data_IF_959154479590
#
_entry.id   IF_959154479590
#
_cell.length_a   1.000
_cell.length_b   1.000
_cell.length_c   1.000
_cell.angle_alpha   90.00
_cell.angle_beta   90.00
_cell.angle_gamma   90.00
#
_symmetry.space_group_name_H-M   'P 1'
#
loop_
_entity.id
_entity.type
_entity.pdbx_description
1 polymer ?
#
# COMPACT_ATOMS: atom_id res chain seq x y z
N UNK A 1 7.15 9.87 7.75
CA UNK A 1 7.99 9.46 8.42
C UNK A 1 7.45 8.40 9.81
N UNK A 2 6.22 8.16 10.10
CA UNK A 2 5.82 7.12 10.98
C UNK A 2 5.82 6.13 10.36
N UNK A 3 5.78 5.77 9.25
CA UNK A 3 5.89 4.31 8.93
C UNK A 3 7.32 3.87 8.59
N UNK A 4 8.58 4.69 8.15
CA UNK A 4 9.46 4.56 7.88
C UNK A 4 10.08 4.37 9.74
N UNK A 5 9.56 5.20 10.73
CA UNK A 5 10.33 4.88 11.69
C UNK A 5 9.57 3.29 12.49
N UNK A 6 8.79 3.31 11.90
CA UNK A 6 8.00 1.56 12.78
C UNK A 6 8.53 0.63 11.67
N UNK A 7 9.07 0.82 10.74
CA UNK A 7 8.85 -0.53 9.54
C UNK A 7 10.68 -0.26 8.92
N UNK A 8 11.00 0.29 9.33
CA UNK A 8 12.76 1.05 8.68
C UNK A 8 12.40 1.69 6.82
N UNK A 9 13.15 2.30 6.65
CA UNK A 9 13.43 3.23 5.70
C UNK A 9 13.94 1.67 4.84
N UNK A 10 14.56 1.45 4.76
CA UNK A 10 14.78 0.26 3.61
C UNK A 10 13.72 -0.37 3.26
N UNK A 11 12.80 -1.06 3.88
CA UNK A 11 11.30 -1.36 4.34
C UNK A 11 10.63 -0.47 3.01
N UNK A 12 9.99 0.46 3.53
CA UNK A 12 9.40 1.44 3.14
C UNK A 12 10.46 1.89 1.78
N UNK A 13 11.14 1.87 1.27
CA UNK A 13 11.86 2.39 0.23
C UNK A 13 11.14 1.42 -0.88
N UNK A 14 12.06 0.00 -0.59
CA UNK A 14 11.68 -0.95 -1.49
C UNK A 14 10.74 -1.56 -2.18
N UNK A 15 9.41 -1.45 -0.94
CA UNK A 15 7.97 -2.05 -1.29
C UNK A 15 7.14 -1.18 -1.55
N UNK A 16 7.05 0.11 -0.79
CA UNK A 16 6.19 0.95 -0.99
C UNK A 16 6.51 2.25 -2.01
N UNK A 17 7.64 2.82 -2.12
CA UNK A 17 7.90 3.73 -3.22
C UNK A 17 7.95 3.05 -4.26
N UNK A 18 7.41 1.75 -4.79
CA UNK A 18 7.42 1.65 -6.21
C UNK A 18 5.86 1.48 -6.43
N UNK A 19 5.25 1.32 -5.06
CA UNK A 19 3.74 1.56 -5.72
C UNK A 19 2.75 2.69 -6.43
N UNK A 20 2.25 2.11 -7.25
CA UNK A 20 1.24 3.88 -7.77
C UNK A 20 0.33 3.96 -6.46
N UNK A 21 -0.52 4.99 -6.64
CA UNK A 21 -1.37 5.44 -5.97
C UNK A 21 -2.46 5.45 -6.83
N UNK A 22 -3.57 4.75 -7.08
CA UNK A 22 -4.20 4.42 -8.05
C UNK A 22 -5.62 5.38 -7.61
N UNK A 23 -6.09 5.17 -6.25
CA UNK A 23 -7.07 5.97 -5.59
C UNK A 23 -6.98 6.57 -4.31
N UNK A 24 -7.24 7.82 -3.72
CA UNK A 24 -7.28 8.13 -2.55
C UNK A 24 -8.38 8.61 -2.49
N UNK A 25 -9.53 8.16 -1.67
CA UNK A 25 -10.44 8.67 -1.36
C UNK A 25 -10.98 8.75 0.28
N UNK A 26 -12.11 9.46 0.85
CA UNK A 26 -12.14 8.92 2.33
C UNK A 26 -12.91 7.75 2.57
N UNK A 27 -12.97 7.01 1.97
CA UNK A 27 -13.14 5.86 2.40
C UNK A 27 -12.73 4.74 1.44
N UNK A 28 -11.89 5.40 0.14
CA UNK A 28 -11.03 4.19 0.18
C UNK A 28 -9.80 4.34 -0.40
N UNK A 29 -8.70 3.76 -0.09
CA UNK A 29 -7.44 3.64 -1.12
C UNK A 29 -7.06 2.33 -1.48
N UNK A 30 -6.63 2.89 -2.64
CA UNK A 30 -6.28 1.77 -3.75
C UNK A 30 -4.43 1.72 -3.98
N UNK A 31 -3.85 1.10 -3.96
CA UNK A 31 -2.65 0.94 -4.53
C UNK A 31 -2.09 -0.13 -5.75
N UNK A 32 -1.14 0.17 -6.47
CA UNK A 32 -1.35 -0.40 -7.31
C UNK A 32 0.33 -1.18 -7.55
N UNK A 33 0.93 -2.76 -7.10
CA UNK A 33 2.10 -2.55 -7.29
C UNK A 33 2.71 -3.01 -8.75
N UNK A 34 3.97 -3.25 -8.99
CA UNK A 34 4.60 -3.05 -10.16
C UNK A 34 4.59 -5.04 -10.55
N UNK A 35 3.94 -5.81 -9.84
CA UNK A 35 4.11 -7.01 -10.23
C UNK A 35 3.34 -8.18 -8.78
N UNK A 36 2.55 -9.21 -9.42
CA UNK A 36 2.32 -10.34 -8.08
C UNK A 36 2.54 -10.39 -7.16
N UNK A 37 4.50 -10.56 -7.69
CA UNK A 37 5.06 -10.71 -5.82
C UNK A 37 5.14 -9.92 -5.08
N UNK A 38 5.65 -8.23 -5.13
CA UNK A 38 5.47 -7.63 -4.46
C UNK A 38 4.07 -7.43 -3.97
N UNK A 39 2.70 -7.09 -4.94
CA UNK A 39 1.83 -7.17 -4.18
C UNK A 39 1.12 -7.95 -2.98
N UNK A 40 1.55 -9.42 -3.24
CA UNK A 40 1.29 -10.93 -2.14
C UNK A 40 2.17 -10.37 -0.95
N UNK A 41 3.93 -9.96 -1.35
CA UNK A 41 4.57 -9.79 -0.01
C UNK A 41 3.97 -8.64 0.79
N UNK A 42 3.62 -7.36 -0.03
CA UNK A 42 3.32 -6.21 0.77
C UNK A 42 1.80 -6.83 1.43
N UNK A 43 0.76 -7.52 0.83
CA UNK A 43 -0.48 -7.63 1.47
C UNK A 43 -0.47 -8.93 2.65
N UNK A 44 0.82 -9.60 2.63
CA UNK A 44 0.94 -10.01 3.62
C UNK A 44 1.85 -9.15 4.81
N UNK A 45 2.46 -9.26 4.59
CA UNK A 45 3.58 -8.14 5.22
C UNK A 45 3.40 -7.08 6.09
N UNK A 46 2.71 -6.15 5.55
CA UNK A 46 2.77 -4.94 5.66
C UNK A 46 0.93 -3.95 5.98
N UNK A 47 -0.03 -5.19 4.90
CA UNK A 47 -1.24 -4.66 5.52
C UNK A 47 -1.92 -3.96 6.41
N UNK A 48 -1.75 -4.92 7.71
CA UNK A 48 -1.83 -4.27 8.86
C UNK A 48 -1.77 -2.67 9.15
N UNK A 49 -0.20 -2.21 8.90
CA UNK A 49 0.31 -1.33 9.22
C UNK A 49 -0.35 -0.14 8.17
N UNK A 50 0.23 -0.43 6.71
CA UNK A 50 -1.09 0.15 5.98
C UNK A 50 -1.95 0.70 5.93
N UNK A 51 -3.34 -0.49 6.59
CA UNK A 51 -4.51 -0.12 6.77
C UNK A 51 -4.70 0.89 8.19
N UNK A 52 -4.20 0.75 9.25
CA UNK A 52 -3.67 1.96 10.53
C UNK A 52 -3.08 3.03 9.83
N UNK A 53 -2.33 3.29 8.92
CA UNK A 53 -1.91 4.57 8.59
C UNK A 53 -2.57 5.44 7.78
N UNK A 54 -3.22 4.45 6.96
CA UNK A 54 -4.61 5.38 5.91
C UNK A 54 -5.28 5.82 7.23
N UNK A 55 -6.31 4.87 8.00
CA UNK A 55 -6.99 5.40 9.52
C UNK A 55 -6.26 6.50 9.64
N UNK A 56 -5.21 6.63 10.45
CA UNK A 56 -4.27 7.67 11.28
C UNK A 56 -4.73 8.98 10.29
N UNK A 57 -4.54 8.92 8.75
CA UNK A 57 -4.28 9.39 8.21
C UNK A 57 -5.43 10.63 7.14
N UNK A 58 -6.29 9.34 7.04
CA UNK A 58 -8.04 9.55 6.70
C UNK A 58 -9.17 9.75 7.46
N UNK A 59 -8.58 9.30 8.69
CA UNK A 59 -9.52 9.40 9.57
C UNK A 59 -10.44 7.80 9.75
N UNK A 60 -11.52 7.77 10.40
CA UNK A 60 -12.13 6.89 11.32
C UNK A 60 -13.16 6.04 9.66
N UNK A 61 -13.13 6.97 8.81
CA UNK A 61 -14.21 6.36 7.51
C UNK A 61 -13.68 5.77 6.94
N UNK A 62 -11.88 5.17 6.99
CA UNK A 62 -11.75 4.09 5.44
C UNK A 62 -12.32 2.74 6.03
N UNK A 63 -12.96 2.70 5.23
CA UNK A 63 -13.64 1.15 4.75
C UNK A 63 -12.89 -0.10 4.17
N UNK A 64 -12.12 0.82 3.07
CA UNK A 64 -11.61 -0.38 1.96
C UNK A 64 -10.42 0.30 1.71
N UNK A 65 -9.15 -0.80 2.00
CA UNK A 65 -7.59 -0.53 1.51
C UNK A 65 -7.32 -1.64 0.99
N UNK A 66 -6.77 -1.62 -0.64
CA UNK A 66 -6.63 -2.84 -1.25
C UNK A 66 -5.52 -2.46 -2.62
N UNK A 67 -4.45 -3.64 -2.61
CA UNK A 67 -3.19 -3.57 -3.03
C UNK A 67 -3.68 -4.58 -4.02
N UNK A 68 -3.28 -3.58 -5.58
CA UNK A 68 -3.57 -4.48 -6.46
C UNK A 68 -2.06 -4.91 -7.29
N UNK A 69 -2.54 -5.12 -8.62
CA UNK A 69 -1.00 -5.72 -9.26
C UNK A 69 -1.34 -5.13 -10.44
N UNK A 70 -0.06 -5.08 -11.14
CA UNK A 70 -0.32 -4.18 -12.54
C UNK A 70 -0.31 -5.35 -13.22
N UNK A 71 -1.34 -5.38 -14.07
CA UNK A 71 -1.63 -6.86 -15.11
C UNK A 71 -0.42 -7.30 -16.35
N UNK A 72 0.42 -7.93 -16.29
CA UNK A 72 1.10 -7.39 -17.18
C UNK A 72 0.59 -7.53 -18.91
N UNK A 73 0.30 -6.42 -18.85
CA UNK A 73 -0.06 -6.40 -20.41
C UNK A 73 0.67 -7.58 -21.63
N UNK A 74 0.25 -8.42 -21.84
CA UNK A 74 1.37 -9.06 -22.84
C UNK A 74 1.11 -8.68 -24.12
N UNK A 75 2.14 -8.07 -24.95
CA UNK A 75 2.01 -7.57 -26.18
C UNK A 75 2.50 -8.62 -26.71
#
# INVERSE_FOLDING_TARGET
MRLCEKSGYEMVKQWLYPLNIITIKAIEVELQAPDLFMRDWIQKNLRIELKRTFQELLGSSLEQSRITSKIASEI
#
